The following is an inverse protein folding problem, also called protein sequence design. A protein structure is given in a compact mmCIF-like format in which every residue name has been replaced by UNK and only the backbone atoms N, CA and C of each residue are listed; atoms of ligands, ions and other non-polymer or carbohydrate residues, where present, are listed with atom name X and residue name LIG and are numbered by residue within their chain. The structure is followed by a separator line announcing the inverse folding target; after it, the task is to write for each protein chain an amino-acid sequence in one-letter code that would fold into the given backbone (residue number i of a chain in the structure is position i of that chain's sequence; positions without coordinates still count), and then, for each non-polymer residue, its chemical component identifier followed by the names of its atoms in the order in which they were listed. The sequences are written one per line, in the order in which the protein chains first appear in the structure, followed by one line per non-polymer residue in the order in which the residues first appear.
data_IF_149310156161
#
_entry.id   IF_149310156161
#
_cell.length_a   1.000
_cell.length_b   1.000
_cell.length_c   1.000
_cell.angle_alpha   90.00
_cell.angle_beta   90.00
_cell.angle_gamma   90.00
#
_symmetry.space_group_name_H-M   'P 1'
#
loop_
_entity.id
_entity.type
_entity.pdbx_description
1 polymer ?
#
# COMPACT_ATOMS: atom_id res chain seq x y z
N UNK A 1 -14.82 -18.01 31.31
CA UNK A 1 -15.28 -18.79 30.25
C UNK A 1 -13.70 -18.99 29.12
N UNK A 2 -12.93 -19.51 28.98
CA UNK A 2 -11.49 -19.83 28.27
C UNK A 2 -12.13 -20.47 27.38
N UNK A 3 -12.44 -19.54 26.25
CA UNK A 3 -12.57 -20.03 24.30
C UNK A 3 -11.40 -20.56 24.33
N UNK A 4 -11.56 -22.31 23.96
CA UNK A 4 -10.32 -22.52 23.62
C UNK A 4 -10.88 -22.66 21.61
N UNK A 5 -10.35 -22.25 20.90
CA UNK A 5 -10.13 -22.41 19.30
C UNK A 5 -9.33 -23.55 18.92
N UNK A 6 -10.33 -24.29 18.16
CA UNK A 6 -9.46 -25.28 17.68
C UNK A 6 -8.21 -25.35 16.60
N UNK A 7 -7.26 -26.03 16.99
CA UNK A 7 -6.28 -25.51 16.19
C UNK A 7 -6.20 -26.06 14.34
N UNK A 8 -6.46 -25.31 13.76
CA UNK A 8 -6.86 -25.65 11.94
C UNK A 8 -5.94 -24.48 11.54
N UNK A 9 -5.27 -25.24 10.54
CA UNK A 9 -4.39 -24.62 9.54
C UNK A 9 -3.56 -23.27 10.18
N UNK A 10 -2.60 -23.29 9.88
CA UNK A 10 -1.45 -21.93 10.27
C UNK A 10 -2.84 -20.89 9.88
N UNK A 11 -3.75 -20.12 11.13
CA UNK A 11 -4.40 -18.56 10.65
C UNK A 11 -4.00 -17.87 11.37
N UNK A 12 -4.18 -16.27 10.54
CA UNK A 12 -4.02 -15.33 11.44
C UNK A 12 -5.10 -14.40 11.90
N UNK A 13 -5.50 -14.64 12.91
CA UNK A 13 -6.90 -13.83 13.55
C UNK A 13 -6.28 -12.26 13.58
N UNK A 14 -7.71 -11.76 12.84
CA UNK A 14 -7.78 -10.32 12.75
C UNK A 14 -8.48 -9.91 14.24
N UNK A 15 -7.96 -9.07 15.11
CA UNK A 15 -8.46 -8.02 16.13
C UNK A 15 -8.65 -6.46 15.94
N UNK A 16 -9.93 -6.03 15.34
CA UNK A 16 -9.97 -4.88 15.36
C UNK A 16 -9.49 -4.26 16.82
N UNK A 17 -8.72 -3.23 16.76
CA UNK A 17 -7.98 -2.30 17.90
C UNK A 17 -9.29 -1.14 18.44
N UNK A 18 -9.73 -0.79 19.33
CA UNK A 18 -10.37 0.34 19.76
C UNK A 18 -9.08 1.36 20.23
N UNK A 19 -8.83 2.79 19.48
CA UNK A 19 -7.96 3.67 19.86
C UNK A 19 -8.35 4.78 21.25
N UNK A 20 -7.42 4.24 22.05
CA UNK A 20 -7.24 4.64 23.40
C UNK A 20 -7.57 4.16 24.45
N UNK A 21 -7.66 2.60 24.04
CA UNK A 21 -7.80 1.53 24.69
C UNK A 21 -6.45 0.31 25.10
N UNK A 22 -6.12 0.02 26.11
CA UNK A 22 -5.18 -0.70 26.50
C UNK A 22 -5.75 -2.03 26.79
N UNK A 23 -4.88 -2.99 25.88
CA UNK A 23 -5.24 -4.15 25.94
C UNK A 23 -3.98 -4.86 26.41
N UNK A 24 -4.88 -6.06 27.15
CA UNK A 24 -3.95 -7.20 28.15
C UNK A 24 -3.47 -8.72 27.85
N UNK A 25 -4.29 -8.77 26.62
CA UNK A 25 -4.69 -10.14 26.13
C UNK A 25 -3.16 -10.81 25.23
N UNK A 26 -2.48 -10.10 24.92
CA UNK A 26 -1.92 -10.05 23.48
C UNK A 26 -0.65 -10.42 23.84
N UNK A 27 0.36 -11.19 23.29
CA UNK A 27 1.65 -11.86 23.24
C UNK A 27 2.48 -10.57 21.81
N UNK A 28 2.57 -9.10 22.42
CA UNK A 28 2.95 -8.69 20.55
C UNK A 28 4.66 -8.01 20.63
N UNK A 29 5.31 -8.23 22.09
CA UNK A 29 6.50 -8.87 22.25
C UNK A 29 7.22 -9.95 21.76
N UNK A 30 6.61 -11.31 21.21
CA UNK A 30 6.71 -12.69 21.36
C UNK A 30 7.53 -13.45 22.31
N UNK A 31 7.35 -12.88 23.38
CA UNK A 31 8.10 -13.46 24.72
C UNK A 31 7.34 -14.64 25.34
N UNK A 32 6.43 -14.86 24.89
CA UNK A 32 5.53 -15.85 25.45
C UNK A 32 4.75 -15.43 26.47
N UNK A 33 4.79 -14.04 26.71
CA UNK A 33 4.20 -13.34 27.92
C UNK A 33 3.23 -12.30 27.32
N UNK A 34 1.57 -12.43 28.28
CA UNK A 34 0.58 -11.18 27.99
C UNK A 34 1.36 -9.68 27.83
N UNK A 35 0.97 -8.80 27.35
CA UNK A 35 1.85 -7.39 26.91
C UNK A 35 0.67 -6.53 27.37
N UNK A 36 1.30 -5.62 28.05
CA UNK A 36 -0.26 -3.95 28.28
C UNK A 36 0.00 -3.31 26.62
N UNK A 37 -0.72 -3.34 25.57
CA UNK A 37 -0.47 -2.48 24.54
C UNK A 37 -1.70 -1.58 24.07
N UNK A 38 -1.34 -0.48 24.16
CA UNK A 38 -2.43 0.39 23.60
C UNK A 38 -2.10 1.20 22.48
N UNK A 39 -2.85 1.21 21.25
CA UNK A 39 -2.85 2.50 19.98
C UNK A 39 -3.67 3.57 20.77
N UNK A 40 -3.11 4.37 20.31
CA UNK A 40 -3.78 5.96 20.39
C UNK A 40 -3.83 7.08 19.05
N UNK A 41 -4.46 7.67 18.30
CA UNK A 41 -4.36 9.22 18.27
C UNK A 41 -4.52 10.25 18.52
N UNK A 42 -3.37 11.04 18.81
CA UNK A 42 -2.54 12.28 19.75
C UNK A 42 -2.15 13.48 18.62
N UNK A 43 -2.32 14.47 19.00
CA UNK A 43 -2.34 15.77 18.78
C UNK A 43 -0.81 16.03 19.93
N UNK A 44 0.48 16.03 18.78
CA UNK A 44 1.54 16.68 19.50
C UNK A 44 2.14 18.25 19.77
N UNK A 45 1.47 19.64 18.78
CA UNK A 45 1.24 20.54 18.63
C UNK A 45 -0.38 20.77 18.78
N UNK A 46 -0.45 22.42 18.92
CA UNK A 46 -1.68 22.88 18.87
C UNK A 46 -2.24 23.49 17.53
N UNK A 47 -1.08 23.66 16.90
CA UNK A 47 -1.36 24.86 15.79
C UNK A 47 -2.18 24.24 14.23
N UNK A 48 -1.86 22.80 14.83
CA UNK A 48 -2.86 22.52 13.12
C UNK A 48 -4.00 21.64 13.80
N UNK A 49 -3.91 21.58 14.51
CA UNK A 49 -5.19 20.31 15.50
C UNK A 49 -6.34 20.53 16.08
N UNK A 50 -7.40 21.25 15.25
CA UNK A 50 -8.53 21.48 16.24
C UNK A 50 -8.78 20.15 16.85
N UNK A 51 -10.35 20.33 17.12
CA UNK A 51 -10.81 19.40 17.48
C UNK A 51 -11.16 18.17 16.72
N UNK A 52 -10.78 16.67 17.09
CA UNK A 52 -11.04 15.57 16.23
C UNK A 52 -10.04 15.49 15.01
N UNK A 53 -8.91 16.16 15.18
CA UNK A 53 -7.36 16.19 14.22
C UNK A 53 -6.15 15.55 14.67
N UNK A 54 -5.16 15.00 14.33
CA UNK A 54 -3.77 14.17 14.90
C UNK A 54 -3.40 14.52 13.98
N UNK A 55 -2.10 14.49 14.40
CA UNK A 55 -0.44 14.42 13.78
C UNK A 55 0.37 13.35 14.29
N UNK A 56 0.20 12.98 15.17
CA UNK A 56 0.80 11.77 15.55
C UNK A 56 -0.07 10.01 15.94
N UNK A 57 0.36 8.98 15.75
CA UNK A 57 0.07 7.57 16.61
C UNK A 57 1.07 7.23 17.67
N UNK A 58 0.36 6.68 18.84
CA UNK A 58 0.92 6.51 19.67
C UNK A 58 0.88 5.21 20.11
N UNK A 59 1.71 4.78 20.31
CA UNK A 59 2.19 2.91 20.36
C UNK A 59 2.68 2.68 22.03
N UNK A 60 2.24 2.14 22.83
CA UNK A 60 2.52 2.01 23.93
C UNK A 60 2.90 0.02 24.54
N UNK A 61 3.94 -0.40 24.25
CA UNK A 61 3.92 -1.63 25.13
C UNK A 61 4.90 -1.96 26.73
N UNK A 62 3.82 -2.25 27.36
CA UNK A 62 4.83 -2.51 28.55
C UNK A 62 5.18 -1.39 29.09
N UNK A 63 4.17 0.03 29.13
CA UNK A 63 5.17 1.08 29.63
C UNK A 63 6.08 2.12 28.40
N UNK A 64 6.99 1.40 27.52
CA UNK A 64 7.68 2.01 26.16
C UNK A 64 6.55 2.69 25.32
N UNK A 65 6.95 3.47 25.70
CA UNK A 65 6.03 4.72 24.81
C UNK A 65 6.59 5.09 22.84
N UNK A 66 6.58 4.98 22.28
CA UNK A 66 6.37 5.55 20.56
C UNK A 66 5.50 6.26 20.33
N UNK A 67 6.19 7.33 19.22
CA UNK A 67 5.44 8.05 18.70
C UNK A 67 5.60 7.30 17.06
N UNK A 68 4.63 7.70 16.16
CA UNK A 68 5.34 7.85 14.47
C UNK A 68 4.16 8.85 14.51
N UNK A 69 5.09 10.11 13.95
CA UNK A 69 4.65 10.99 13.50
C UNK A 69 4.32 11.45 12.04
N UNK A 70 3.39 12.42 12.11
CA UNK A 70 3.39 12.66 10.34
C UNK A 70 4.64 13.79 10.09
N UNK A 71 4.96 13.86 9.08
CA UNK A 71 6.43 14.49 8.18
C UNK A 71 5.81 15.90 8.34
N UNK A 72 6.50 16.86 8.74
CA UNK A 72 6.16 18.39 8.44
C UNK A 72 5.46 18.48 6.86
N UNK A 73 4.45 19.23 6.90
CA UNK A 73 3.59 19.56 5.84
C UNK A 73 2.94 18.67 5.48
N UNK A 74 2.83 17.64 6.28
CA UNK A 74 1.68 16.49 6.34
C UNK A 74 0.11 16.57 6.63
N UNK A 75 -0.87 16.68 5.91
CA UNK A 75 -2.03 16.89 6.16
C UNK A 75 -2.17 16.20 7.87
N UNK A 76 -2.88 16.36 9.00
CA UNK A 76 -3.61 16.00 9.64
C UNK A 76 -4.59 15.11 9.88
N UNK A 77 -4.74 14.26 10.53
CA UNK A 77 -5.88 12.95 10.50
C UNK A 77 -6.90 12.97 10.94
N UNK A 78 -8.38 12.32 11.05
CA UNK A 78 -9.24 12.47 11.69
C UNK A 78 -9.95 11.22 11.96
N UNK A 79 -9.70 9.91 11.40
CA UNK A 79 -9.14 8.73 11.69
C UNK A 79 -8.18 7.75 11.71
N UNK A 80 -8.04 6.77 12.71
CA UNK A 80 -6.75 5.85 12.84
C UNK A 80 -8.11 4.40 12.96
N UNK A 81 -7.56 3.59 11.90
CA UNK A 81 -7.89 2.53 11.84
C UNK A 81 -6.54 1.53 12.14
N UNK A 82 -6.65 0.62 13.23
CA UNK A 82 -5.89 -0.07 14.23
C UNK A 82 -6.10 -1.47 14.37
N UNK A 83 -5.69 -2.31 13.75
CA UNK A 83 -5.66 -3.87 13.94
C UNK A 83 -4.89 -5.01 13.97
N UNK A 84 -4.47 -5.47 14.71
CA UNK A 84 -3.72 -6.39 15.33
C UNK A 84 -3.91 -8.24 14.37
N UNK A 85 -2.74 -8.66 13.76
CA UNK A 85 -3.06 -9.78 13.33
C UNK A 85 -2.33 -10.51 14.00
N UNK A 86 -3.35 -11.67 14.52
CA UNK A 86 -1.89 -12.86 15.36
C UNK A 86 -1.98 -14.14 14.88
N UNK A 87 -0.62 -14.39 14.76
CA UNK A 87 -0.08 -15.94 14.00
C UNK A 87 -0.27 -16.93 15.10
N UNK A 88 -0.21 -18.13 14.71
CA UNK A 88 -0.32 -19.37 15.29
C UNK A 88 1.65 -19.41 15.64
N UNK A 89 2.04 -18.94 15.23
CA UNK A 89 3.72 -19.16 15.52
C UNK A 89 4.75 -18.22 14.91
N UNK A 90 3.99 -17.54 14.61
CA UNK A 90 4.81 -15.77 14.51
C UNK A 90 4.13 -14.71 15.53
N UNK A 91 5.45 -13.68 15.92
CA UNK A 91 5.01 -12.41 16.30
C UNK A 91 3.62 -12.24 15.61
N UNK A 92 2.66 -11.12 16.36
CA UNK A 92 1.44 -10.46 15.81
C UNK A 92 2.26 -9.30 14.89
N UNK A 93 1.16 -9.16 13.70
CA UNK A 93 1.38 -7.35 13.11
C UNK A 93 0.53 -6.60 13.10
N UNK A 94 1.03 -5.17 13.55
CA UNK A 94 -0.28 -4.31 13.65
C UNK A 94 -0.43 -3.52 12.07
N UNK A 95 -1.27 -3.73 11.66
CA UNK A 95 -1.69 -2.85 10.62
C UNK A 95 -2.14 -1.36 11.31
N UNK A 96 -1.39 -0.16 10.79
CA UNK A 96 -2.25 1.56 11.17
C UNK A 96 -2.60 1.59 9.79
N UNK A 97 -4.00 2.15 9.83
CA UNK A 97 -4.01 3.16 8.71
C UNK A 97 -5.12 4.68 9.00
N UNK A 98 -4.40 5.64 9.35
CA UNK A 98 -4.36 7.06 9.24
C UNK A 98 -4.49 8.07 8.49
N UNK A 99 -6.20 8.18 8.31
CA UNK A 99 -7.07 8.71 7.28
C UNK A 99 -7.02 10.49 7.68
N UNK A 100 -6.74 11.07 6.47
CA UNK A 100 -6.76 12.41 6.25
C UNK A 100 -7.74 12.93 5.42
N UNK A 101 -7.70 14.34 5.03
CA UNK A 101 -9.06 14.86 4.07
C UNK A 101 -8.48 14.82 2.34
N UNK A 102 -9.03 14.42 1.50
CA UNK A 102 -8.87 13.68 0.43
C UNK A 102 -8.49 12.28 0.19
N UNK A 103 -9.14 11.67 1.24
CA UNK A 103 -8.67 10.28 1.81
C UNK A 103 -7.27 10.01 1.71
N UNK A 104 -6.25 11.16 1.78
CA UNK A 104 -4.87 10.49 2.39
C UNK A 104 -4.55 10.23 3.18
N UNK A 105 -3.39 9.11 3.37
CA UNK A 105 -2.70 7.92 3.80
C UNK A 105 -1.51 8.07 4.37
N UNK A 106 -1.30 9.28 5.29
CA UNK A 106 0.13 9.13 5.67
C UNK A 106 1.33 8.43 6.45
N UNK A 107 0.31 7.84 7.45
CA UNK A 107 0.28 7.00 8.30
C UNK A 107 -0.56 5.71 7.46
N UNK A 108 0.51 4.39 6.95
CA UNK A 108 -0.31 3.13 5.99
C UNK A 108 0.89 2.48 6.15
N UNK A 109 0.49 0.98 6.87
CA UNK A 109 1.48 0.46 7.07
C UNK A 109 1.28 -0.70 7.79
N UNK A 110 2.04 -2.20 7.73
CA UNK A 110 1.92 -3.15 8.57
C UNK A 110 3.61 -3.12 9.12
N UNK A 111 3.45 -2.85 10.94
CA UNK A 111 4.48 -2.81 11.52
C UNK A 111 4.87 -3.90 12.54
N UNK A 112 5.67 -4.66 13.02
CA UNK A 112 6.03 -5.62 13.84
C UNK A 112 7.02 -5.24 15.07
N UNK A 113 6.47 -5.26 16.77
CA UNK A 113 6.92 -5.17 17.50
C UNK A 113 8.58 -5.73 17.72
N UNK A 114 10.04 -4.89 17.94
CA UNK A 114 11.03 -5.47 17.62
C UNK A 114 12.24 -4.89 18.50
N UNK A 115 13.07 -5.39 19.48
CA UNK A 115 13.52 -4.60 19.97
C UNK A 115 13.49 -3.47 20.71
N UNK A 116 12.35 -3.62 21.24
CA UNK A 116 11.61 -2.65 22.21
C UNK A 116 10.75 -1.46 21.57
N UNK A 117 10.41 -1.26 20.59
CA UNK A 117 9.70 -0.84 19.44
C UNK A 117 9.23 -1.46 18.29
N UNK A 118 8.60 -0.56 17.79
CA UNK A 118 7.15 -1.00 16.64
C UNK A 118 8.37 -0.09 15.03
N UNK A 119 8.55 -1.18 14.44
CA UNK A 119 9.08 -1.18 12.77
C UNK A 119 7.74 -1.63 11.96
N UNK A 120 8.30 -0.50 10.82
CA UNK A 120 7.56 -0.88 9.54
C UNK A 120 7.89 -1.91 8.82
N UNK A 121 7.12 -2.99 8.40
CA UNK A 121 7.57 -4.33 7.93
C UNK A 121 6.93 -4.09 6.10
N UNK A 122 6.49 -3.35 6.29
CA UNK A 122 5.35 -2.62 5.05
C UNK A 122 4.99 -1.18 5.22
N UNK A 123 5.36 -0.41 4.84
CA UNK A 123 5.24 1.21 4.42
C UNK A 123 4.58 1.20 3.08
N UNK A 124 3.17 0.97 2.99
CA UNK A 124 2.39 1.05 2.10
C UNK A 124 2.57 2.03 1.03
N UNK A 125 2.54 3.67 2.24
CA UNK A 125 3.00 5.00 1.32
C UNK A 125 4.43 5.16 0.39
N UNK A 126 5.41 3.93 0.42
CA UNK A 126 6.41 3.72 0.27
C UNK A 126 6.87 2.85 -1.13
N UNK A 127 5.75 1.91 -1.35
CA UNK A 127 5.40 1.06 -2.15
C UNK A 127 6.01 0.74 -3.28
N UNK A 128 5.80 1.79 -3.90
CA UNK A 128 6.24 1.61 -5.65
C UNK A 128 6.98 2.89 -6.07
N UNK A 129 7.88 3.55 -4.56
CA UNK A 129 8.91 4.06 -5.45
C UNK A 129 8.39 5.72 -5.77
N UNK A 130 9.19 5.73 -6.52
CA UNK A 130 9.57 7.13 -7.40
C UNK A 130 8.12 7.38 -8.67
N UNK A 131 7.92 6.09 -8.30
CA UNK A 131 6.49 5.62 -9.67
C UNK A 131 5.06 5.74 -9.42
N UNK A 132 5.26 6.92 -8.35
CA UNK A 132 3.78 7.26 -7.86
C UNK A 132 3.55 8.15 -7.07
N UNK A 133 2.65 9.19 -7.38
CA UNK A 133 2.10 10.50 -6.64
C UNK A 133 1.94 10.08 -5.31
N UNK A 134 0.71 8.97 -5.13
CA UNK A 134 0.73 8.54 -3.94
C UNK A 134 0.52 6.99 -4.21
N UNK A 135 0.60 6.10 -2.58
CA UNK A 135 0.00 5.02 -2.78
C UNK A 135 -0.88 4.79 -1.16
N UNK A 136 -1.88 4.12 -1.47
CA UNK A 136 -2.33 3.88 -0.22
C UNK A 136 -3.02 2.52 -0.15
N UNK A 137 -2.73 1.85 0.94
CA UNK A 137 -3.07 0.26 0.92
C UNK A 137 -4.41 0.03 2.43
N UNK A 138 -5.28 -1.28 1.90
CA UNK A 138 -6.35 -1.94 2.78
C UNK A 138 -5.63 -3.02 2.56
N UNK A 139 -5.37 -3.60 4.00
CA UNK A 139 -5.70 -5.05 3.83
C UNK A 139 -6.98 -5.53 4.05
N UNK A 140 -7.46 -6.31 3.07
CA UNK A 140 -8.67 -6.97 2.58
C UNK A 140 -9.33 -8.41 3.10
N UNK A 141 -8.17 -9.00 2.97
CA UNK A 141 -7.80 -10.59 3.70
C UNK A 141 -6.85 -10.92 4.02
N UNK A 142 -7.23 -11.92 4.84
CA UNK A 142 -6.03 -12.78 5.60
C UNK A 142 -6.19 -14.07 5.40
N UNK A 143 -5.13 -15.11 5.30
CA UNK A 143 -5.43 -16.58 5.38
C UNK A 143 -4.12 -17.45 5.52
N UNK A 144 -4.35 -18.03 6.63
CA UNK A 144 -2.93 -18.51 7.32
C UNK A 144 -1.44 -17.35 7.20
N UNK A 145 -0.48 -17.18 6.91
CA UNK A 145 0.54 -16.81 6.79
C UNK A 145 0.31 -15.31 5.76
N UNK A 146 -0.99 -15.15 4.72
CA UNK A 146 -0.38 -14.19 3.70
C UNK A 146 -1.49 -13.00 4.50
N UNK A 147 -1.20 -12.28 4.06
CA UNK A 147 -2.08 -10.71 3.72
C UNK A 147 -2.21 -9.93 2.80
N UNK A 148 -4.03 -9.99 1.87
CA UNK A 148 -3.89 -9.48 0.92
C UNK A 148 -3.97 -7.93 0.86
N UNK A 149 -3.20 -6.96 0.41
CA UNK A 149 -3.38 -5.62 0.29
C UNK A 149 -3.93 -4.94 -1.01
N UNK A 150 -5.12 -4.38 -0.83
CA UNK A 150 -5.40 -3.48 -2.01
C UNK A 150 -4.76 -1.91 -2.01
N UNK A 151 -3.91 -1.86 -2.85
CA UNK A 151 -3.93 -0.57 -2.91
C UNK A 151 -4.72 0.23 -4.02
N UNK A 152 -4.73 1.67 -3.87
CA UNK A 152 -5.09 2.34 -4.71
C UNK A 152 -3.56 3.70 -5.02
N UNK A 153 -3.61 3.55 -6.11
CA UNK A 153 -2.36 4.15 -6.47
C UNK A 153 -2.46 4.89 -7.64
N UNK A 154 -1.96 6.45 -7.93
CA UNK A 154 -1.72 7.30 -8.71
C UNK A 154 -0.08 7.21 -9.19
N UNK A 155 -0.83 7.13 -10.48
CA UNK A 155 1.25 7.22 -11.11
C UNK A 155 0.62 7.97 -12.77
N UNK A 156 2.24 8.33 -13.27
CA UNK A 156 2.06 9.11 -14.25
C UNK A 156 2.19 8.00 -15.64
N UNK A 157 2.30 7.36 -15.30
CA UNK A 157 2.42 6.06 -16.56
C UNK A 157 0.65 5.95 -16.96
N UNK A 158 -0.23 5.20 -15.94
CA UNK A 158 -1.20 5.22 -16.34
C UNK A 158 -2.44 5.89 -15.36
N UNK A 159 -2.30 6.60 -14.89
CA UNK A 159 -2.88 7.50 -13.87
C UNK A 159 -3.24 6.69 -12.45
N UNK A 160 -4.87 6.39 -12.26
CA UNK A 160 -5.39 5.96 -10.72
C UNK A 160 -5.16 4.80 -11.22
N UNK A 161 -5.50 3.48 -10.52
CA UNK A 161 -5.39 2.11 -10.49
C UNK A 161 -5.75 1.83 -9.05
N UNK A 162 -6.68 0.37 -9.09
CA UNK A 162 -6.75 -0.49 -7.72
C UNK A 162 -5.69 -1.88 -7.87
N UNK A 163 -4.99 -2.23 -7.38
CA UNK A 163 -3.98 -2.78 -7.25
C UNK A 163 -3.96 -4.01 -6.17
N UNK A 164 -4.20 -5.38 -6.47
CA UNK A 164 -4.12 -6.67 -5.21
C UNK A 164 -2.57 -6.56 -5.19
N UNK A 165 -2.10 -6.80 -4.39
CA UNK A 165 -0.47 -8.08 -3.94
C UNK A 165 -0.93 -8.70 -2.73
N UNK A 166 -0.55 -10.12 -2.91
CA UNK A 166 -0.44 -10.91 -1.59
C UNK A 166 0.98 -11.01 -0.91
N UNK A 167 0.82 -10.86 0.31
CA UNK A 167 2.09 -10.79 0.79
C UNK A 167 2.48 -11.95 2.04
N UNK A 168 3.14 -12.55 2.10
CA UNK A 168 3.57 -14.06 3.11
C UNK A 168 4.63 -13.04 4.12
N UNK A 169 3.61 -14.00 5.18
CA UNK A 169 4.56 -13.71 6.49
C UNK A 169 5.40 -14.59 6.50
N UNK A 170 6.56 -15.33 6.47
CA UNK A 170 7.67 -16.08 7.08
C UNK A 170 8.88 -15.29 7.18
N UNK A 171 9.24 -16.24 8.62
CA UNK A 171 10.45 -15.57 9.35
C UNK A 171 11.06 -14.43 9.68
N UNK A 172 9.68 -13.69 9.90
CA UNK A 172 9.27 -12.33 10.54
C UNK A 172 10.04 -11.14 9.87
N UNK A 173 9.81 -11.74 8.39
CA UNK A 173 9.57 -10.82 6.88
C UNK A 173 8.28 -10.41 5.98
N UNK A 174 8.27 -9.71 5.82
CA UNK A 174 6.61 -9.37 5.14
C UNK A 174 7.08 -9.32 3.16
N UNK A 175 6.76 -10.28 2.49
CA UNK A 175 7.36 -10.12 1.22
C UNK A 175 6.18 -10.62 0.16
N UNK A 176 5.99 -9.55 -0.88
CA UNK A 176 4.93 -9.88 -1.65
C UNK A 176 5.54 -11.57 -2.29
N UNK A 177 4.42 -11.99 -2.42
CA UNK A 177 4.20 -13.52 -3.33
C UNK A 177 4.69 -13.56 -4.46
N UNK A 178 4.26 -12.28 -5.18
CA UNK A 178 4.55 -11.94 -6.93
C UNK A 178 5.06 -10.41 -6.97
N UNK A 179 5.62 -10.14 -8.04
CA UNK A 179 5.98 -8.88 -8.53
C UNK A 179 5.18 -8.09 -9.07
N UNK A 180 3.74 -9.14 -9.61
CA UNK A 180 2.72 -8.59 -10.23
C UNK A 180 1.80 -8.04 -9.50
N UNK A 181 1.08 -7.12 -9.91
CA UNK A 181 -0.04 -6.51 -9.33
C UNK A 181 -1.05 -6.75 -10.06
N UNK A 182 -2.55 -7.69 -9.51
CA UNK A 182 -3.47 -8.26 -10.14
C UNK A 182 -4.34 -6.35 -9.76
N UNK A 183 -4.57 -5.92 -11.54
CA UNK A 183 -5.20 -4.95 -11.89
C UNK A 183 -7.16 -5.11 -11.34
N UNK A 184 -7.22 -4.75 -10.42
CA UNK A 184 -8.52 -4.95 -9.91
C UNK A 184 -9.99 -4.41 -10.65
N UNK A 185 -9.55 -3.04 -10.60
CA UNK A 185 -10.16 -1.38 -11.21
C UNK A 185 -9.18 -0.76 -11.39
N UNK A 186 -9.31 -0.33 -12.95
CA UNK A 186 -8.92 0.47 -13.93
C UNK A 186 -9.63 0.87 -15.09
N UNK A 187 -10.17 2.16 -15.31
CA UNK A 187 -11.30 2.77 -15.86
C UNK A 187 -10.56 3.95 -16.67
N UNK A 188 -10.26 4.34 -18.12
CA UNK A 188 -9.74 5.60 -17.90
C UNK A 188 -11.02 6.90 -18.16
N UNK A 189 -10.59 8.10 -17.98
CA UNK A 189 -11.18 9.16 -17.60
C UNK A 189 -12.41 9.28 -19.01
N UNK A 190 -12.32 8.68 -20.14
CA UNK A 190 -13.67 9.64 -21.50
C UNK A 190 -14.22 7.93 -21.39
N UNK A 191 -13.59 6.81 -21.81
CA UNK A 191 -14.42 5.89 -22.05
C UNK A 191 -14.58 5.04 -21.58
N UNK A 192 -14.73 4.82 -20.21
CA UNK A 192 -14.99 3.73 -19.02
C UNK A 192 -14.43 2.23 -19.08
N UNK A 193 -13.41 2.31 -20.22
CA UNK A 193 -12.77 1.46 -20.28
C UNK A 193 -10.98 1.01 -20.33
N UNK A 194 -10.50 0.37 -20.10
CA UNK A 194 -8.80 0.33 -19.85
C UNK A 194 -8.11 1.01 -21.43
N UNK A 195 -8.97 1.55 -22.11
CA UNK A 195 -8.08 1.77 -23.24
C UNK A 195 -6.86 3.45 -22.70
N UNK A 196 -6.17 3.45 -22.65
CA UNK A 196 -5.23 5.22 -23.42
C UNK A 196 -5.08 5.05 -24.91
N UNK A 197 -4.80 6.14 -24.72
CA UNK A 197 -4.64 7.16 -26.11
C UNK A 197 -3.31 8.01 -25.92
N UNK A 198 -2.09 7.41 -26.82
CA UNK A 198 -0.54 7.51 -26.51
C UNK A 198 -0.75 9.55 -27.25
N UNK A 199 -0.03 10.26 -26.23
CA UNK A 199 0.51 11.34 -26.43
C UNK A 199 1.39 11.82 -27.22
N UNK A 200 2.29 10.55 -27.17
CA UNK A 200 3.70 10.99 -28.20
C UNK A 200 3.97 9.42 -28.46
N UNK A 201 5.49 9.23 -28.85
CA UNK A 201 5.66 8.08 -29.49
C UNK A 201 6.33 7.40 -27.91
N UNK A 202 5.83 6.08 -28.29
CA UNK A 202 6.00 5.54 -26.81
C UNK A 202 6.59 3.85 -27.26
N UNK A 203 7.69 3.02 -27.08
CA UNK A 203 8.55 1.89 -27.32
C UNK A 203 8.16 1.08 -26.29
N UNK A 204 6.80 -0.18 -26.95
CA UNK A 204 7.06 -1.35 -26.06
C UNK A 204 7.84 -2.67 -26.05
N UNK A 205 8.35 -3.10 -25.26
CA UNK A 205 9.21 -4.08 -25.30
C UNK A 205 8.57 -5.44 -24.96
N UNK A 206 9.36 -6.47 -26.04
CA UNK A 206 8.63 -8.12 -25.58
C UNK A 206 8.94 -8.67 -24.20
N UNK A 207 9.68 -7.97 -23.55
CA UNK A 207 10.05 -8.20 -21.98
C UNK A 207 10.27 -7.24 -21.25
N UNK A 208 9.67 -7.34 -19.83
CA UNK A 208 10.20 -6.34 -18.92
C UNK A 208 11.42 -5.54 -18.79
N UNK A 209 11.66 -4.60 -19.27
CA UNK A 209 13.16 -3.76 -19.19
C UNK A 209 14.12 -4.12 -20.52
N UNK A 210 13.65 -4.95 -21.57
CA UNK A 210 14.68 -4.99 -22.76
C UNK A 210 13.77 -6.45 -23.80
N UNK A 211 14.70 -7.09 -24.52
CA UNK A 211 14.21 -8.31 -24.89
C UNK A 211 13.59 -7.74 -26.47
N UNK A 212 13.85 -6.64 -27.00
CA UNK A 212 13.78 -6.27 -28.36
C UNK A 212 12.33 -5.40 -27.98
N UNK A 213 12.07 -4.65 -29.76
CA UNK A 213 11.33 -3.80 -29.33
C UNK A 213 9.99 -4.89 -30.11
N UNK A 214 8.62 -4.75 -29.23
CA UNK A 214 7.40 -5.24 -29.65
C UNK A 214 7.01 -4.31 -30.77
N UNK A 215 6.53 -3.45 -29.91
CA UNK A 215 5.75 -2.35 -30.93
C UNK A 215 6.35 -0.82 -30.46
N UNK A 216 5.84 0.05 -31.36
CA UNK A 216 5.93 1.38 -31.48
C UNK A 216 4.56 1.97 -31.68
N UNK A 217 4.39 2.82 -30.14
CA UNK A 217 3.05 3.45 -30.42
C UNK A 217 3.08 5.00 -30.91
N UNK A 218 2.49 5.68 -31.89
CA UNK A 218 2.65 6.76 -32.01
C UNK A 218 1.22 7.98 -31.33
N UNK A 219 1.64 8.81 -31.59
CA UNK A 219 0.10 9.69 -30.99
C UNK A 219 -0.55 9.51 -31.74
N UNK A 220 -1.62 9.42 -30.77
CA UNK A 220 -3.15 8.97 -31.12
C UNK A 220 -3.43 7.34 -31.14
N UNK A 221 -2.51 6.55 -31.01
CA UNK A 221 -3.00 5.07 -30.73
C UNK A 221 -3.14 4.73 -29.88
N UNK A 222 -4.14 3.26 -29.99
CA UNK A 222 -4.73 3.19 -28.79
C UNK A 222 -4.41 1.89 -28.37
N UNK A 223 -4.09 1.75 -27.22
CA UNK A 223 -3.92 0.82 -25.93
C UNK A 223 -4.65 0.15 -25.17
N UNK A 224 -4.32 -0.69 -24.83
CA UNK A 224 -5.23 -1.56 -23.54
C UNK A 224 -4.20 -1.84 -22.75
N UNK A 225 -4.77 -1.13 -21.25
CA UNK A 225 -3.67 -1.67 -19.93
C UNK A 225 -3.90 -3.27 -19.46
N UNK A 226 -2.97 -3.92 -19.76
CA UNK A 226 -3.05 -5.53 -19.16
C UNK A 226 -3.01 -5.79 -17.76
N UNK A 227 -1.49 -5.54 -17.45
CA UNK A 227 -0.63 -5.91 -16.30
C UNK A 227 0.37 -4.93 -15.61
N UNK A 228 0.21 -5.34 -14.13
CA UNK A 228 1.23 -4.48 -13.44
C UNK A 228 2.13 -4.91 -13.17
N UNK A 229 3.75 -5.18 -13.03
CA UNK A 229 4.38 -5.40 -12.26
C UNK A 229 5.36 -4.00 -11.85
N UNK A 230 5.90 -4.90 -10.59
CA UNK A 230 6.73 -3.75 -9.71
C UNK A 230 8.15 -4.39 -9.08
N UNK A 231 9.01 -4.58 -9.68
CA UNK A 231 9.90 -5.59 -9.49
C UNK A 231 11.40 -4.74 -9.52
N UNK A 232 12.60 -5.20 -8.28
CA UNK A 232 13.67 -4.56 -8.80
C UNK A 232 14.05 -3.11 -8.38
N UNK A 233 12.69 -2.28 -7.70
CA UNK A 233 12.66 -0.93 -7.38
C UNK A 233 12.29 -0.07 -9.05
N UNK A 234 11.27 -0.52 -10.05
CA UNK A 234 11.12 -0.30 -11.61
C UNK A 234 9.37 -1.09 -11.34
N UNK A 235 9.27 -0.22 -12.20
CA UNK A 235 7.44 -0.37 -12.88
C UNK A 235 7.69 -0.66 -13.93
N UNK A 236 7.07 -1.60 -14.42
CA UNK A 236 6.43 -1.98 -16.06
C UNK A 236 5.10 -2.11 -16.14
N UNK A 237 4.98 -2.02 -17.15
CA UNK A 237 3.71 -1.75 -17.67
C UNK A 237 2.90 -2.54 -18.88
N UNK A 238 2.31 -3.52 -18.76
CA UNK A 238 1.82 -4.66 -19.79
C UNK A 238 0.86 -3.68 -20.97
N UNK A 239 0.78 -3.62 -22.20
CA UNK A 239 -0.34 -3.14 -23.02
C UNK A 239 -0.11 -3.73 -24.02
N UNK A 240 -1.42 -4.11 -24.50
CA UNK A 240 -1.93 -5.09 -26.07
C UNK A 240 -2.40 -3.88 -26.77
N UNK A 241 -1.52 -3.72 -28.13
CA UNK A 241 -1.95 -2.58 -29.28
C UNK A 241 -2.39 -3.27 -30.56
N UNK A 242 -3.80 -3.86 -31.00
CA UNK A 242 -3.68 -4.62 -32.05
C UNK A 242 -4.25 -6.02 -30.80
N UNK A 243 -3.18 -7.25 -32.01
CA UNK A 243 -2.89 -8.43 -31.56
C UNK A 243 -1.57 -8.84 -30.82
N UNK A 244 -0.78 -7.66 -30.63
CA UNK A 244 0.49 -7.29 -30.08
C UNK A 244 0.62 -7.51 -28.97
N UNK A 245 1.57 -7.92 -27.53
CA UNK A 245 1.12 -7.36 -26.66
C UNK A 245 3.02 -6.62 -26.51
N UNK A 246 2.98 -5.97 -25.40
CA UNK A 246 4.24 -5.29 -24.96
C UNK A 246 4.67 -5.16 -23.63
N UNK A 247 5.72 -4.33 -22.66
CA UNK A 247 6.16 -3.93 -21.80
C UNK A 247 6.71 -2.60 -21.90
N UNK A 248 6.26 -1.47 -21.04
CA UNK A 248 6.67 -0.40 -21.41
C UNK A 248 7.52 0.08 -19.52
N UNK A 249 8.22 0.60 -19.79
CA UNK A 249 8.35 1.27 -18.28
C UNK A 249 7.85 1.75 -17.93
N UNK A 250 7.79 2.11 -16.21
CA UNK A 250 6.95 2.91 -16.17
C UNK A 250 7.34 4.43 -15.87
N UNK A 251 6.93 5.63 -15.78
CA UNK A 251 7.58 6.91 -15.90
C UNK A 251 8.27 7.04 -14.10
N UNK A 252 8.64 7.48 -13.67
CA UNK A 252 8.89 8.00 -12.62
C UNK A 252 8.39 9.40 -12.26
N UNK A 253 8.11 9.62 -11.11
CA UNK A 253 7.85 11.22 -10.96
C UNK A 253 8.86 11.62 -10.71
N UNK A 254 9.05 12.68 -11.50
CA UNK A 254 10.28 13.99 -11.22
C UNK A 254 9.46 15.44 -11.30
N UNK A 255 8.54 16.11 -9.95
CA UNK A 255 7.86 17.49 -10.17
C UNK A 255 6.69 17.26 -10.79
N UNK A 256 5.96 18.48 -10.89
CA UNK A 256 4.79 18.24 -11.43
C UNK A 256 5.15 17.69 -13.42
N UNK A 257 3.93 16.90 -13.62
CA UNK A 257 4.30 16.66 -15.24
C UNK A 257 3.04 17.05 -15.89
N UNK A 258 3.29 18.21 -16.61
CA UNK A 258 2.79 18.54 -17.65
C UNK A 258 1.28 17.73 -18.27
N UNK A 259 0.12 18.31 -18.95
CA UNK A 259 -0.68 17.38 -19.73
C UNK A 259 0.29 16.94 -20.82
N UNK A 260 1.11 17.93 -21.31
CA UNK A 260 1.82 17.47 -22.58
C UNK A 260 2.88 15.91 -22.46
N UNK A 261 3.46 16.69 -21.44
CA UNK A 261 4.65 15.76 -20.96
C UNK A 261 3.99 14.12 -20.42
N UNK A 262 2.77 14.41 -20.14
CA UNK A 262 2.12 12.71 -19.86
C UNK A 262 2.27 11.68 -21.59
N UNK A 263 2.79 10.76 -21.11
CA UNK A 263 2.48 9.57 -22.00
C UNK A 263 1.08 9.32 -22.90
N UNK A 264 0.21 9.56 -22.03
CA UNK A 264 -1.32 9.04 -22.35
C UNK A 264 -2.12 10.52 -22.18
N UNK A 265 -3.36 10.62 -22.85
CA UNK A 265 -3.50 12.00 -23.11
C UNK A 265 -5.32 11.54 -21.74
N UNK A 266 -5.82 10.63 -21.74
CA UNK A 266 -6.76 10.26 -21.34
C UNK A 266 -6.39 9.40 -19.99
N UNK A 267 -5.80 9.55 -18.98
CA UNK A 267 -5.22 9.36 -17.87
C UNK A 267 -6.75 9.33 -16.74
N UNK A 268 -7.06 8.48 -15.89
CA UNK A 268 -7.50 8.16 -15.28
C UNK A 268 -7.06 9.15 -13.90
N UNK A 269 -8.04 9.87 -13.46
CA UNK A 269 -7.63 10.53 -11.97
C UNK A 269 -8.86 10.57 -11.25
N UNK A 270 -8.32 10.58 -9.58
CA UNK A 270 -9.56 10.31 -8.64
C UNK A 270 -10.12 11.74 -8.14
#
# INVERSE_FOLDING_TARGET
LIKTYPVSAASSIPVDLETGYTYTYYDVTGDGRKDNFTVKAVSLDTYYTGDGYYNAVYLCVNGKGQYIKLKNMQMPFYSLKARLYIFDNARPLLYLSAKSDNDHKFINGILRYENGRWKYLLDMTKTFGDYKQYARGEVIDNSGNNLKVRYEVMCWTIGFCRLDYTYIYKNGVLKPASSYGKIIDYRTRYNGDRTLVANKSIRAYKKCGGGGTSFVLRKGNKVVVQKWRYTGGRLYIRLKYGLKTGWINGQKQKNYVSSEQQWFSNLPYV
#
